data_IF_791526846728
#
_entry.id   IF_791526846728
#
_cell.length_a   1.000
_cell.length_b   1.000
_cell.length_c   1.000
_cell.angle_alpha   90.00
_cell.angle_beta   90.00
_cell.angle_gamma   90.00
#
_symmetry.space_group_name_H-M   'P 1'
#
loop_
_entity.id
_entity.type
_entity.pdbx_description
1 polymer ?
#
# COMPACT_ATOMS: atom_id res chain seq x y z
N UNK A 1 33.57 -30.31 57.63
CA UNK A 1 34.38 -30.68 58.79
C UNK A 1 33.45 -32.21 58.67
N UNK A 2 34.48 -33.24 58.82
CA UNK A 2 34.00 -34.51 59.01
C UNK A 2 32.91 -34.66 60.10
N UNK A 3 32.01 -36.03 59.54
CA UNK A 3 31.01 -35.96 60.59
C UNK A 3 31.44 -36.70 62.21
N UNK A 4 32.24 -37.67 61.96
CA UNK A 4 33.17 -37.74 63.55
C UNK A 4 33.88 -36.50 64.02
N UNK A 5 34.72 -35.62 63.05
CA UNK A 5 34.78 -34.53 64.10
C UNK A 5 36.32 -34.21 64.02
N UNK A 6 36.93 -35.37 63.29
CA UNK A 6 38.48 -35.34 63.33
C UNK A 6 39.22 -34.39 62.07
N UNK A 7 38.41 -34.21 61.08
CA UNK A 7 38.92 -33.35 60.08
C UNK A 7 37.98 -32.47 59.25
N UNK A 8 39.12 -30.77 59.39
CA UNK A 8 38.60 -30.31 58.06
C UNK A 8 38.59 -30.11 56.97
N UNK A 9 37.62 -31.18 56.07
CA UNK A 9 37.89 -30.72 54.66
C UNK A 9 37.12 -29.22 54.21
N UNK A 10 38.04 -28.58 53.05
CA UNK A 10 37.42 -27.51 52.25
C UNK A 10 35.76 -28.15 51.41
N UNK A 11 34.62 -27.15 51.53
CA UNK A 11 33.53 -27.06 50.71
C UNK A 11 33.39 -27.82 49.39
N UNK A 12 34.35 -27.81 48.93
CA UNK A 12 34.74 -28.13 47.28
C UNK A 12 34.63 -29.65 47.32
N UNK A 13 34.98 -30.29 48.68
CA UNK A 13 35.96 -31.54 48.75
C UNK A 13 34.84 -32.51 49.28
N UNK A 14 33.17 -32.05 49.09
CA UNK A 14 32.29 -32.73 49.91
C UNK A 14 31.48 -33.17 48.26
N UNK A 15 31.26 -34.28 48.09
CA UNK A 15 30.10 -35.16 47.55
C UNK A 15 31.36 -34.76 45.63
N UNK A 16 32.66 -35.00 46.23
CA UNK A 16 33.61 -34.83 44.76
C UNK A 16 33.83 -36.18 44.80
N UNK A 17 33.21 -37.41 44.99
CA UNK A 17 33.74 -38.69 44.75
C UNK A 17 35.25 -39.52 45.02
N UNK A 18 35.56 -38.83 45.94
CA UNK A 18 36.88 -39.21 46.18
C UNK A 18 36.38 -39.42 48.07
N UNK A 19 37.18 -39.94 48.61
CA UNK A 19 37.25 -39.83 49.89
C UNK A 19 38.19 -39.23 50.91
N UNK A 20 37.52 -37.78 50.91
CA UNK A 20 38.91 -36.99 51.70
C UNK A 20 38.41 -37.03 53.33
N UNK A 21 37.06 -37.39 53.77
CA UNK A 21 37.08 -37.82 55.14
C UNK A 21 37.11 -39.32 55.90
N UNK A 22 38.25 -39.38 56.60
CA UNK A 22 38.57 -41.25 57.27
C UNK A 22 37.59 -41.91 57.31
N UNK A 23 35.99 -41.52 57.65
CA UNK A 23 34.81 -42.37 58.02
C UNK A 23 34.41 -42.07 56.56
N UNK A 24 34.44 -41.40 55.41
CA UNK A 24 33.62 -41.33 53.85
C UNK A 24 32.71 -40.69 54.51
N UNK A 25 32.36 -39.80 55.53
CA UNK A 25 31.44 -39.16 56.22
C UNK A 25 30.61 -38.01 54.78
N UNK A 26 32.26 -37.81 53.96
CA UNK A 26 31.87 -36.79 52.89
C UNK A 26 31.23 -37.09 51.67
N UNK A 27 30.82 -38.04 51.58
CA UNK A 27 30.47 -38.89 50.36
C UNK A 27 29.04 -39.65 50.54
N UNK A 28 28.56 -39.96 52.13
CA UNK A 28 27.53 -40.75 52.47
C UNK A 28 26.38 -40.11 52.49
N UNK A 29 25.96 -38.80 52.44
CA UNK A 29 24.67 -38.13 52.67
C UNK A 29 24.57 -37.20 51.83
N UNK A 30 25.55 -37.44 50.43
CA UNK A 30 25.39 -36.41 49.24
C UNK A 30 23.36 -36.40 48.94
N UNK A 31 23.29 -34.74 49.58
CA UNK A 31 21.96 -34.52 48.47
C UNK A 31 22.52 -34.64 47.01
N UNK A 32 21.81 -35.47 46.69
CA UNK A 32 22.00 -35.97 44.59
C UNK A 32 21.99 -34.63 44.08
N UNK A 33 23.23 -34.00 43.60
CA UNK A 33 23.49 -32.87 43.17
C UNK A 33 22.92 -32.59 41.85
N UNK A 34 21.78 -32.82 41.61
CA UNK A 34 21.10 -32.39 40.09
C UNK A 34 22.07 -31.03 39.49
N UNK A 35 22.42 -31.51 38.53
CA UNK A 35 22.97 -30.48 37.59
C UNK A 35 22.34 -28.51 37.78
N UNK A 36 23.07 -28.33 37.58
CA UNK A 36 22.39 -26.41 37.40
C UNK A 36 21.79 -26.84 36.45
N UNK A 37 20.44 -25.92 36.71
CA UNK A 37 19.47 -25.37 36.25
C UNK A 37 19.63 -25.25 34.25
N UNK A 38 19.20 -26.34 33.86
CA UNK A 38 19.79 -26.79 32.51
C UNK A 38 20.74 -27.36 32.03
N UNK A 39 21.23 -28.41 32.53
CA UNK A 39 22.34 -29.34 32.60
C UNK A 39 21.66 -30.64 32.65
N UNK A 40 21.89 -31.74 32.58
CA UNK A 40 21.32 -33.33 31.82
C UNK A 40 22.10 -34.30 32.44
N UNK A 41 22.38 -34.89 33.44
CA UNK A 41 23.17 -35.61 33.84
C UNK A 41 23.23 -37.07 32.90
N UNK A 42 24.42 -37.36 33.62
CA UNK A 42 24.68 -39.16 32.35
C UNK A 42 24.27 -39.81 33.49
N UNK A 43 23.91 -41.18 33.08
CA UNK A 43 23.00 -42.26 33.72
C UNK A 43 24.59 -43.12 34.64
N UNK A 44 25.13 -43.01 33.83
CA UNK A 44 26.23 -43.80 34.60
C UNK A 44 27.85 -43.05 35.45
N UNK A 45 27.55 -41.54 35.08
CA UNK A 45 28.50 -41.00 35.87
C UNK A 45 28.14 -39.71 36.08
N UNK A 46 29.05 -38.89 36.92
CA UNK A 46 28.30 -37.23 37.54
C UNK A 46 28.35 -36.41 36.83
N UNK A 47 28.72 -36.85 35.80
CA UNK A 47 29.18 -35.44 34.53
C UNK A 47 27.71 -35.22 34.31
N UNK A 48 27.86 -33.53 34.02
CA UNK A 48 26.87 -32.70 33.79
C UNK A 48 26.66 -32.48 32.32
N UNK A 49 26.74 -32.76 31.36
CA UNK A 49 26.15 -31.68 30.32
C UNK A 49 25.36 -30.73 29.91
N UNK A 50 25.16 -29.27 28.98
CA UNK A 50 23.79 -28.52 28.70
C UNK A 50 23.14 -29.60 27.80
N UNK A 51 21.90 -28.96 28.59
CA UNK A 51 20.54 -29.95 28.25
C UNK A 51 20.43 -29.47 27.02
N UNK A 52 21.19 -28.76 25.52
CA UNK A 52 21.16 -28.19 24.49
C UNK A 52 22.23 -29.67 23.68
N UNK A 53 22.76 -30.32 24.65
CA UNK A 53 23.45 -31.72 23.79
C UNK A 53 23.03 -32.99 24.41
N UNK A 54 21.61 -32.82 24.90
CA UNK A 54 20.84 -34.27 25.15
C UNK A 54 19.83 -34.47 23.89
N UNK A 55 19.99 -35.43 23.08
CA UNK A 55 18.81 -35.82 22.25
C UNK A 55 19.19 -35.27 20.68
N UNK A 56 20.39 -35.19 20.58
CA UNK A 56 21.43 -33.67 19.10
C UNK A 56 21.95 -34.52 18.61
N UNK A 57 21.53 -36.20 18.43
CA UNK A 57 22.51 -36.71 17.79
C UNK A 57 23.98 -36.74 17.77
N UNK A 58 24.61 -36.40 18.41
CA UNK A 58 26.23 -36.44 18.89
C UNK A 58 26.13 -37.31 20.94
N UNK A 59 27.43 -37.80 20.55
CA UNK A 59 27.60 -39.09 21.63
C UNK A 59 28.35 -37.89 22.70
N UNK A 60 27.55 -37.26 23.48
CA UNK A 60 28.40 -35.97 24.13
C UNK A 60 28.42 -36.86 25.67
N UNK A 61 27.28 -37.57 26.09
CA UNK A 61 27.84 -38.82 27.42
C UNK A 61 28.58 -39.98 26.95
N UNK A 62 29.52 -40.35 27.68
CA UNK A 62 30.63 -41.65 27.30
C UNK A 62 29.67 -43.09 27.41
N UNK A 63 29.05 -43.09 28.10
CA UNK A 63 28.09 -44.37 28.30
C UNK A 63 26.45 -44.05 27.43
N UNK A 64 26.93 -42.97 26.50
CA UNK A 64 25.36 -42.26 25.38
C UNK A 64 24.19 -42.47 25.96
N UNK A 65 24.01 -41.68 27.18
CA UNK A 65 22.41 -41.65 27.80
C UNK A 65 22.13 -40.49 27.84
N UNK A 66 23.02 -39.35 26.88
CA UNK A 66 22.54 -38.42 26.15
C UNK A 66 21.08 -38.73 25.28
N UNK A 67 21.92 -40.02 24.64
CA UNK A 67 21.03 -40.25 23.35
C UNK A 67 19.74 -41.78 23.54
N UNK A 68 20.06 -42.02 25.07
CA UNK A 68 19.00 -43.14 25.23
C UNK A 68 18.11 -42.62 25.61
N UNK A 69 16.56 -43.76 25.66
CA UNK A 69 15.36 -42.92 25.82
C UNK A 69 14.83 -41.40 25.33
N UNK A 70 15.53 -40.94 24.79
CA UNK A 70 14.98 -40.09 23.86
C UNK A 70 13.52 -40.74 23.27
N UNK A 71 12.17 -39.68 23.48
CA UNK A 71 11.24 -40.21 23.04
C UNK A 71 11.48 -40.16 21.23
N UNK A 72 11.93 -41.34 20.78
CA UNK A 72 11.46 -42.01 19.66
C UNK A 72 10.04 -42.45 19.23
N UNK A 73 9.28 -41.59 20.23
CA UNK A 73 7.76 -41.56 19.91
C UNK A 73 6.95 -40.23 19.82
N UNK A 74 6.64 -39.77 18.56
CA UNK A 74 5.21 -39.59 18.49
C UNK A 74 5.41 -39.67 17.11
N UNK A 75 4.56 -40.95 16.28
CA UNK A 75 4.18 -41.31 15.24
C UNK A 75 2.54 -40.50 15.01
N UNK A 76 2.56 -39.22 14.29
CA UNK A 76 1.66 -38.75 14.91
C UNK A 76 0.90 -37.62 15.54
N UNK A 77 1.97 -36.19 16.00
CA UNK A 77 1.58 -35.18 16.71
C UNK A 77 2.38 -33.87 16.01
N UNK A 78 1.09 -33.24 15.40
CA UNK A 78 1.52 -32.01 14.75
C UNK A 78 2.38 -31.31 15.43
N UNK A 79 3.46 -30.88 14.25
CA UNK A 79 5.15 -30.12 14.40
C UNK A 79 4.30 -29.06 15.18
N UNK A 80 4.98 -28.49 16.26
CA UNK A 80 4.64 -27.85 17.64
C UNK A 80 3.93 -25.92 17.14
N UNK A 81 3.19 -25.09 17.83
CA UNK A 81 2.89 -23.92 17.57
C UNK A 81 3.48 -23.33 16.82
N UNK A 82 3.22 -22.49 15.43
CA UNK A 82 3.99 -21.94 14.66
C UNK A 82 5.53 -22.68 13.57
N UNK A 83 4.70 -24.11 13.47
CA UNK A 83 5.63 -25.11 12.97
C UNK A 83 4.63 -25.95 11.84
N UNK A 84 4.95 -25.86 10.44
CA UNK A 84 4.47 -26.48 9.47
C UNK A 84 5.17 -27.85 8.81
N UNK A 85 4.34 -28.91 9.00
CA UNK A 85 4.90 -30.59 8.33
C UNK A 85 5.43 -30.81 7.30
N UNK A 86 6.64 -30.50 6.76
CA UNK A 86 6.78 -31.04 5.26
C UNK A 86 6.05 -32.50 5.43
N UNK A 87 5.86 -33.06 4.14
CA UNK A 87 5.57 -34.66 3.56
C UNK A 87 6.09 -35.74 4.00
N UNK A 88 7.75 -34.90 3.94
CA UNK A 88 9.26 -36.06 4.56
C UNK A 88 8.77 -36.16 5.87
N UNK A 89 8.04 -35.44 7.02
CA UNK A 89 7.73 -35.66 8.01
C UNK A 89 8.69 -34.20 8.96
N UNK A 90 9.30 -34.16 8.35
CA UNK A 90 10.17 -32.23 8.46
C UNK A 90 9.29 -31.25 9.27
N UNK A 91 9.87 -30.15 10.06
CA UNK A 91 8.91 -29.41 10.73
C UNK A 91 9.62 -28.04 10.46
N UNK A 92 9.21 -27.39 9.62
CA UNK A 92 10.13 -25.98 9.34
C UNK A 92 8.85 -24.79 10.02
N UNK A 93 9.08 -23.64 9.85
CA UNK A 93 8.68 -22.57 10.43
C UNK A 93 7.51 -21.96 9.78
N UNK A 94 6.24 -21.82 10.67
CA UNK A 94 4.67 -21.61 9.26
C UNK A 94 5.18 -20.58 8.86
N UNK A 95 5.76 -19.88 8.89
CA UNK A 95 6.34 -18.37 7.89
C UNK A 95 7.14 -18.73 6.86
N UNK A 96 7.55 -20.07 6.60
CA UNK A 96 8.44 -20.40 5.66
C UNK A 96 7.48 -21.76 5.13
N UNK A 97 5.94 -21.18 4.77
CA UNK A 97 5.10 -22.49 4.39
C UNK A 97 4.89 -21.24 3.06
N UNK A 98 5.06 -21.55 1.49
CA UNK A 98 5.22 -20.86 0.66
C UNK A 98 5.51 -19.56 0.29
N UNK A 99 6.72 -19.39 1.12
CA UNK A 99 7.61 -18.10 1.45
C UNK A 99 8.38 -18.01 -0.43
N UNK A 100 8.28 -19.28 -1.23
CA UNK A 100 9.12 -19.19 -2.48
C UNK A 100 10.35 -19.97 -2.24
N UNK A 101 11.45 -20.41 -1.26
CA UNK A 101 12.07 -21.34 -1.19
C UNK A 101 11.63 -22.63 -0.64
N UNK A 102 13.17 -23.65 -1.25
CA UNK A 102 12.65 -25.31 -0.87
C UNK A 102 12.96 -25.19 0.50
N UNK A 103 12.57 -24.99 1.29
CA UNK A 103 13.00 -24.93 3.02
C UNK A 103 12.27 -26.38 3.42
N UNK A 104 11.54 -27.01 3.01
CA UNK A 104 11.11 -28.69 2.97
C UNK A 104 12.02 -29.65 2.41
N UNK A 105 13.05 -30.21 2.85
CA UNK A 105 13.77 -30.44 1.62
C UNK A 105 12.96 -31.63 0.69
N UNK A 106 11.80 -31.76 0.83
CA UNK A 106 11.25 -32.19 -0.46
C UNK A 106 10.40 -31.42 -1.12
N UNK A 107 10.08 -29.90 -0.64
CA UNK A 107 9.64 -28.97 -1.44
C UNK A 107 8.15 -29.10 -1.21
N UNK A 108 7.41 -29.96 0.05
CA UNK A 108 6.32 -30.03 0.23
C UNK A 108 5.45 -28.39 0.76
N UNK A 109 6.62 -27.61 1.40
CA UNK A 109 5.86 -26.39 1.48
C UNK A 109 5.95 -25.22 0.50
N UNK A 110 6.39 -25.88 -0.79
CA UNK A 110 5.87 -25.05 -1.54
C UNK A 110 4.94 -25.80 -3.15
N UNK A 111 4.50 -26.48 -2.78
CA UNK A 111 3.75 -27.40 -3.37
C UNK A 111 2.57 -27.29 -3.39
N UNK A 112 1.95 -27.06 -4.75
CA UNK A 112 0.97 -26.35 -5.26
C UNK A 112 -0.11 -27.12 -4.93
N UNK A 113 -0.44 -28.18 -3.92
CA UNK A 113 -1.42 -28.48 -3.43
C UNK A 113 -1.91 -28.15 -2.18
N UNK A 114 -0.28 -27.63 -1.43
CA UNK A 114 -0.41 -27.04 0.21
C UNK A 114 -0.67 -25.78 -0.17
N UNK A 115 0.19 -25.31 -1.31
CA UNK A 115 0.33 -23.46 -1.16
C UNK A 115 -1.70 -23.06 -2.14
N UNK A 116 -2.57 -24.03 -2.45
CA UNK A 116 -3.70 -23.96 -3.10
C UNK A 116 -4.76 -23.10 -1.69
N UNK A 117 -4.64 -22.34 -1.50
CA UNK A 117 -5.57 -21.72 -0.44
C UNK A 117 -6.96 -21.72 -1.39
N UNK A 118 -7.29 -22.47 -0.69
CA UNK A 118 -8.94 -22.99 -1.03
C UNK A 118 -10.04 -22.44 -0.59
N UNK A 119 -10.01 -21.05 -1.18
CA UNK A 119 -11.28 -20.01 -1.75
C UNK A 119 -11.84 -19.22 -0.30
N UNK A 120 -11.28 -18.29 0.03
CA UNK A 120 -11.24 -17.02 0.90
C UNK A 120 -11.21 -15.46 -0.39
N UNK A 121 -12.29 -15.61 -1.01
CA UNK A 121 -12.32 -14.65 -1.72
C UNK A 121 -11.53 -13.38 -1.03
N UNK A 122 -10.36 -12.54 -1.67
CA UNK A 122 -10.03 -10.89 -0.78
C UNK A 122 -11.15 -10.26 -0.30
N UNK A 123 -11.05 -9.56 0.72
CA UNK A 123 -12.65 -8.76 0.88
C UNK A 123 -12.52 -7.82 -0.32
N UNK A 124 -14.30 -7.31 -0.28
CA UNK A 124 -14.10 -6.29 -1.81
C UNK A 124 -13.54 -4.89 -1.83
N UNK A 125 -12.42 -5.05 -0.73
CA UNK A 125 -11.85 -3.89 -1.08
C UNK A 125 -10.19 -4.01 -1.59
N UNK A 126 -10.06 -5.16 -1.65
CA UNK A 126 -8.54 -6.04 -1.98
C UNK A 126 -8.37 -6.66 -3.67
N UNK A 127 -6.83 -6.80 -3.96
CA UNK A 127 -6.64 -7.25 -5.04
C UNK A 127 -6.05 -8.50 -4.65
N UNK A 128 -6.48 -9.59 -6.15
CA UNK A 128 -6.16 -11.03 -5.57
C UNK A 128 -4.98 -11.26 -6.80
N UNK A 129 -3.22 -10.93 -6.38
CA UNK A 129 -2.61 -11.43 -7.19
C UNK A 129 -2.61 -12.83 -7.43
N UNK A 130 -2.37 -13.11 -8.91
CA UNK A 130 -2.11 -14.55 -9.33
C UNK A 130 -1.88 -15.51 -8.79
N UNK A 131 -0.69 -15.32 -7.78
CA UNK A 131 -0.28 -16.43 -7.03
C UNK A 131 -0.86 -16.06 -5.51
N UNK A 132 -1.90 -15.66 -5.34
CA UNK A 132 -2.91 -15.94 -4.18
C UNK A 132 -2.78 -14.70 -3.01
N UNK A 133 -1.76 -13.65 -3.08
CA UNK A 133 -1.56 -12.62 -2.48
C UNK A 133 -3.13 -11.45 -2.60
N UNK A 134 -3.51 -11.05 -1.36
CA UNK A 134 -4.29 -9.80 -1.17
C UNK A 134 -3.63 -8.20 -0.86
N UNK A 135 -3.50 -7.78 -2.29
CA UNK A 135 -3.49 -6.41 -1.93
C UNK A 135 -4.11 -5.24 -1.97
N UNK A 136 -4.37 -4.25 -1.12
CA UNK A 136 -5.30 -3.28 -1.24
C UNK A 136 -5.81 -2.56 -2.21
N UNK A 137 -6.89 -2.75 -3.17
CA UNK A 137 -7.20 -1.70 -4.47
C UNK A 137 -6.60 -0.49 -4.66
N UNK A 138 -5.86 0.23 -3.61
CA UNK A 138 -5.19 1.51 -3.62
C UNK A 138 -3.97 1.46 -4.23
N UNK A 139 -3.23 -0.37 -4.13
CA UNK A 139 -1.98 -0.59 -4.57
C UNK A 139 -1.64 -1.27 -5.82
N UNK A 140 -3.35 -0.96 -6.74
CA UNK A 140 -3.39 -1.93 -8.17
C UNK A 140 -2.73 -0.71 -8.91
N UNK A 141 -1.82 -1.05 -9.80
CA UNK A 141 -1.17 -0.07 -11.14
C UNK A 141 -0.75 1.41 -10.16
N UNK A 142 -0.51 1.37 -9.02
CA UNK A 142 0.07 2.41 -8.39
C UNK A 142 1.78 2.47 -8.69
N UNK A 143 2.52 1.79 -9.51
CA UNK A 143 3.82 2.09 -10.18
C UNK A 143 4.75 1.25 -9.43
N UNK A 144 3.99 0.90 -8.24
CA UNK A 144 5.45 -0.08 -7.58
C UNK A 144 4.99 -1.40 -7.18
N UNK A 145 5.07 -2.48 -7.57
CA UNK A 145 5.08 -3.76 -7.56
C UNK A 145 5.16 -4.41 -6.62
N UNK A 146 3.78 -4.95 -5.88
CA UNK A 146 3.45 -4.97 -4.76
C UNK A 146 3.13 -7.19 -4.93
N UNK A 147 2.71 -7.17 -5.94
CA UNK A 147 2.20 -8.83 -6.40
C UNK A 147 4.30 -9.21 -6.41
N UNK A 148 4.30 -10.50 -5.84
CA UNK A 148 5.69 -11.24 -6.73
C UNK A 148 6.09 -11.33 -8.24
N UNK A 149 4.91 -11.40 -9.07
CA UNK A 149 5.59 -11.25 -10.26
C UNK A 149 4.95 -10.08 -10.97
N UNK A 150 4.55 -9.22 -10.23
CA UNK A 150 4.10 -7.70 -10.98
C UNK A 150 3.00 -7.65 -11.39
N UNK A 151 1.94 -8.97 -11.09
CA UNK A 151 1.01 -8.73 -11.70
C UNK A 151 -0.13 -7.92 -11.39
N UNK A 152 0.04 -7.17 -10.28
CA UNK A 152 -0.66 -5.72 -9.73
C UNK A 152 -0.43 -4.53 -10.80
N UNK A 153 0.48 -4.91 -11.38
CA UNK A 153 0.93 -3.29 -12.74
C UNK A 153 1.44 -4.26 -13.66
N UNK A 154 0.72 -5.48 -14.07
CA UNK A 154 0.31 -6.01 -15.47
C UNK A 154 -0.20 -5.69 -16.21
N UNK A 155 -0.71 -4.12 -16.15
CA UNK A 155 -1.85 -3.93 -16.89
C UNK A 155 -1.46 -2.23 -17.01
N UNK A 156 -0.28 -2.47 -17.15
CA UNK A 156 0.27 -0.46 -17.09
C UNK A 156 1.03 -0.43 -18.46
N UNK A 157 0.18 -0.26 -19.76
CA UNK A 157 0.89 0.88 -20.89
C UNK A 157 0.65 1.87 -19.94
N UNK A 158 1.73 2.47 -19.44
CA UNK A 158 1.79 4.00 -19.14
C UNK A 158 2.00 4.60 -20.06
N UNK A 159 1.07 5.81 -20.27
CA UNK A 159 1.08 6.37 -21.48
C UNK A 159 1.80 7.84 -21.07
N UNK A 160 2.15 8.16 -22.04
CA UNK A 160 2.48 10.13 -21.90
C UNK A 160 1.30 10.42 -21.51
N UNK A 161 1.35 11.58 -21.05
CA UNK A 161 0.06 12.81 -20.83
C UNK A 161 -0.34 13.28 -22.44
N UNK A 162 -1.79 13.20 -22.56
CA UNK A 162 -2.20 13.51 -23.58
C UNK A 162 -2.79 12.20 -24.53
N UNK A 163 -2.41 10.59 -23.57
CA UNK A 163 -2.87 9.11 -24.39
C UNK A 163 -3.26 8.71 -23.41
N UNK A 164 -4.52 7.72 -24.14
CA UNK A 164 -4.61 6.49 -23.70
C UNK A 164 -4.41 5.07 -24.44
N UNK A 165 -4.29 4.24 -22.80
CA UNK A 165 -3.98 2.45 -23.27
C UNK A 165 -5.55 2.12 -23.87
N UNK A 166 -4.93 1.62 -25.24
CA UNK A 166 -6.05 0.61 -26.16
C UNK A 166 -5.87 -0.95 -25.98
N UNK A 167 -6.96 -1.38 -25.88
CA UNK A 167 -7.13 -2.93 -25.79
C UNK A 167 -5.67 -3.36 -26.41
N UNK A 168 -5.16 -2.85 -27.66
CA UNK A 168 -3.95 -3.85 -28.05
C UNK A 168 -2.48 -3.41 -27.28
N UNK A 169 -2.61 -3.07 -26.12
CA UNK A 169 -1.79 -2.61 -25.03
C UNK A 169 -0.66 -1.07 -26.25
N UNK A 170 -1.59 -0.32 -26.66
CA UNK A 170 -0.31 0.58 -27.39
C UNK A 170 -1.35 1.82 -26.79
N UNK A 171 -0.96 3.18 -26.98
CA UNK A 171 -1.22 4.33 -26.64
C UNK A 171 -2.00 5.25 -27.54
N UNK A 172 -3.13 5.68 -27.92
CA UNK A 172 -4.25 6.50 -28.37
C UNK A 172 -4.17 7.58 -28.24
N UNK A 173 -3.92 8.90 -28.94
CA UNK A 173 -4.08 10.37 -28.90
C UNK A 173 -5.72 10.46 -28.02
N UNK A 174 -5.32 11.49 -26.81
CA UNK A 174 -6.53 11.92 -26.36
C UNK A 174 -7.04 12.79 -27.35
N UNK A 175 -8.52 12.40 -28.00
CA UNK A 175 -9.15 13.91 -28.71
C UNK A 175 -9.87 14.77 -27.56
N UNK A 176 -9.39 15.15 -26.93
CA UNK A 176 -9.77 16.60 -26.20
C UNK A 176 -10.90 17.41 -26.98
N UNK A 177 -10.84 17.70 -27.68
CA UNK A 177 -12.14 18.13 -29.04
C UNK A 177 -13.26 17.61 -28.70
N UNK A 178 -13.72 16.20 -28.21
CA UNK A 178 -14.76 15.62 -28.12
C UNK A 178 -15.37 16.04 -27.13
N UNK A 179 -15.05 16.56 -26.01
CA UNK A 179 -15.41 16.92 -24.25
C UNK A 179 -14.90 18.19 -24.30
N UNK A 180 -15.87 18.59 -23.71
CA UNK A 180 -15.55 20.56 -23.45
C UNK A 180 -14.83 20.99 -22.14
N UNK A 181 -14.96 19.54 -21.20
CA UNK A 181 -14.64 20.41 -19.86
C UNK A 181 -12.68 19.83 -19.91
N UNK A 182 -12.43 18.99 -21.26
CA UNK A 182 -10.94 18.83 -21.09
C UNK A 182 -10.14 19.92 -21.90
N UNK A 183 -10.73 20.47 -23.10
CA UNK A 183 -10.10 21.36 -23.57
C UNK A 183 -10.24 22.61 -23.25
N UNK A 184 -11.28 23.23 -22.64
CA UNK A 184 -11.88 24.58 -22.51
C UNK A 184 -11.64 25.49 -23.34
N UNK A 185 -11.26 25.45 -24.69
CA UNK A 185 -11.30 26.53 -25.26
C UNK A 185 -12.68 27.20 -25.55
N UNK A 186 -12.68 28.95 -25.40
CA UNK A 186 -13.36 29.26 -25.42
C UNK A 186 -14.44 29.52 -27.10
N UNK A 187 -13.78 29.47 -28.39
CA UNK A 187 -13.83 29.12 -29.49
C UNK A 187 -13.80 28.04 -30.24
N UNK A 188 -12.95 27.63 -31.29
CA UNK A 188 -12.78 26.31 -31.74
C UNK A 188 -11.15 25.32 -31.10
N UNK A 189 -11.73 24.58 -30.92
CA UNK A 189 -10.62 23.33 -30.72
C UNK A 189 -9.94 22.64 -31.71
N UNK A 190 -8.79 22.71 -32.10
CA UNK A 190 -8.22 21.52 -33.45
C UNK A 190 -7.47 20.26 -32.33
N UNK A 191 -7.79 19.55 -32.32
CA UNK A 191 -7.30 18.20 -32.12
C UNK A 191 -5.58 17.99 -32.83
N UNK A 192 -4.70 17.69 -31.62
CA UNK A 192 -2.82 17.34 -32.00
C UNK A 192 -2.53 16.41 -31.50
N UNK A 193 -1.54 15.49 -32.36
CA UNK A 193 -0.92 14.35 -31.39
C UNK A 193 -0.08 14.45 -30.11
N UNK A 194 -0.96 14.13 -28.94
CA UNK A 194 -0.63 14.09 -27.87
C UNK A 194 -0.90 15.23 -27.43
N UNK A 195 -2.37 16.37 -27.73
CA UNK A 195 -2.68 17.35 -26.78
C UNK A 195 -3.81 18.05 -27.57
N UNK A 196 -4.58 19.12 -27.41
CA UNK A 196 -4.83 20.03 -28.53
C UNK A 196 -4.21 21.94 -28.36
N UNK A 197 -4.70 22.01 -29.20
CA UNK A 197 -4.76 23.75 -29.49
C UNK A 197 -6.21 24.31 -29.55
N UNK A 198 -5.96 25.44 -29.17
CA UNK A 198 -7.21 26.86 -29.37
C UNK A 198 -7.15 27.44 -30.59
N UNK A 199 -7.87 27.41 -31.14
CA UNK A 199 -8.22 28.26 -32.16
C UNK A 199 -9.20 30.04 -32.20
N UNK A 200 -8.68 30.78 -33.07
CA UNK A 200 -9.69 32.16 -32.55
C UNK A 200 -10.33 31.69 -34.44
N UNK A 201 -11.83 32.68 -34.61
CA UNK A 201 -12.46 32.65 -35.87
C UNK A 201 -11.91 34.18 -36.10
N UNK A 202 -11.98 34.90 -37.48
CA UNK A 202 -11.43 35.67 -37.61
C UNK A 202 -11.75 37.24 -37.06
N UNK A 203 -11.11 38.18 -36.86
CA UNK A 203 -11.52 39.23 -35.98
C UNK A 203 -11.48 38.80 -34.21
N UNK A 204 -10.93 37.73 -33.90
CA UNK A 204 -10.11 37.46 -32.69
C UNK A 204 -8.76 37.06 -32.34
N UNK A 205 -8.29 37.27 -31.32
CA UNK A 205 -6.69 36.72 -31.12
C UNK A 205 -6.93 36.18 -29.67
N UNK A 206 -6.10 35.34 -29.79
CA UNK A 206 -5.83 34.14 -28.81
C UNK A 206 -5.03 35.02 -27.59
N UNK A 207 -5.34 34.27 -26.55
CA UNK A 207 -4.93 35.13 -25.47
C UNK A 207 -5.05 34.20 -24.70
N UNK A 208 -3.88 33.77 -23.45
CA UNK A 208 -4.36 32.91 -22.45
C UNK A 208 -4.12 31.48 -23.09
N UNK A 209 -3.56 30.74 -24.12
CA UNK A 209 -3.70 29.81 -25.14
C UNK A 209 -5.34 29.55 -25.27
N UNK A 210 -6.39 29.64 -24.12
CA UNK A 210 -7.71 29.16 -24.50
C UNK A 210 -8.72 30.14 -24.85
N UNK A 211 -8.76 31.49 -24.27
CA UNK A 211 -9.58 32.42 -24.31
C UNK A 211 -9.43 33.67 -25.76
N UNK A 212 -10.34 33.45 -26.61
CA UNK A 212 -10.36 34.40 -27.77
C UNK A 212 -10.99 35.18 -27.55
N UNK A 213 -9.72 36.63 -27.58
CA UNK A 213 -9.92 38.28 -27.20
C UNK A 213 -10.45 38.80 -28.54
N UNK A 214 -11.81 39.52 -28.49
CA UNK A 214 -11.95 40.15 -29.95
C UNK A 214 -10.93 41.16 -29.96
N UNK A 215 -10.64 42.01 -31.16
CA UNK A 215 -9.61 42.49 -32.07
C UNK A 215 -10.32 43.60 -32.16
N UNK A 216 -10.72 45.17 -31.96
CA UNK A 216 -10.39 46.31 -31.84
C UNK A 216 -11.14 47.19 -30.52
N UNK A 217 -12.43 47.71 -31.10
CA UNK A 217 -13.37 48.35 -30.03
C UNK A 217 -13.28 47.47 -28.46
N UNK A 218 -12.93 48.20 -27.50
CA UNK A 218 -13.40 47.46 -25.96
C UNK A 218 -14.33 46.95 -26.32
N UNK A 219 -15.35 45.87 -25.45
CA UNK A 219 -16.54 45.64 -25.23
C UNK A 219 -17.03 46.65 -24.07
N UNK A 220 -18.19 46.80 -24.58
CA UNK A 220 -19.57 48.03 -23.91
C UNK A 220 -20.75 46.94 -23.18
N UNK A 221 -21.13 47.18 -22.30
CA UNK A 221 -22.18 46.52 -21.35
C UNK A 221 -22.80 47.44 -21.05
N UNK A 222 -24.49 47.44 -21.32
CA UNK A 222 -25.47 48.29 -21.71
C UNK A 222 -26.61 47.77 -20.02
N UNK A 223 -26.78 48.58 -19.15
CA UNK A 223 -27.24 47.76 -17.94
C UNK A 223 -28.64 49.05 -17.57
N UNK A 224 -29.66 48.22 -17.56
CA UNK A 224 -31.01 48.92 -16.60
C UNK A 224 -30.05 49.25 -15.39
N UNK A 225 -30.63 50.72 -14.52
CA UNK A 225 -30.39 50.86 -13.33
C UNK A 225 -31.61 51.82 -12.86
N UNK A 226 -33.12 51.18 -12.30
CA UNK A 226 -33.67 51.83 -11.55
C UNK A 226 -34.36 52.60 -12.83
N UNK A 227 -34.06 54.17 -12.66
CA UNK A 227 -35.11 55.11 -13.55
C UNK A 227 -34.03 55.13 -14.65
N UNK A 228 -32.62 54.58 -15.12
CA UNK A 228 -31.58 55.19 -16.25
C UNK A 228 -31.14 53.92 -16.46
N UNK A 229 -31.04 53.67 -17.67
CA UNK A 229 -29.47 52.86 -18.71
C UNK A 229 -28.73 53.81 -18.83
N UNK A 230 -27.50 52.59 -18.68
CA UNK A 230 -26.06 53.47 -18.89
C UNK A 230 -25.46 52.13 -19.40
N UNK A 231 -24.32 53.13 -20.36
CA UNK A 231 -22.29 51.94 -20.79
C UNK A 231 -21.95 51.99 -19.99
N UNK A 232 -21.10 50.63 -19.86
CA UNK A 232 -20.04 50.57 -18.84
C UNK A 232 -19.19 50.26 -19.86
N UNK A 233 -18.18 50.27 -20.14
CA UNK A 233 -16.66 50.22 -20.56
C UNK A 233 -15.81 49.17 -19.72
N UNK A 234 -15.75 48.14 -19.37
CA UNK A 234 -15.12 46.79 -18.83
C UNK A 234 -13.44 47.39 -18.95
N UNK A 235 -12.79 47.77 -19.57
CA UNK A 235 -11.61 47.82 -19.63
C UNK A 235 -11.18 49.39 -18.66
N UNK A 236 -11.84 50.12 -19.31
CA UNK A 236 -11.39 51.64 -18.66
C UNK A 236 -12.25 51.91 -16.88
N UNK A 237 -13.56 50.78 -17.01
CA UNK A 237 -14.15 51.07 -15.71
C UNK A 237 -15.26 52.61 -15.73
N UNK A 238 -14.88 52.61 -16.62
CA UNK A 238 -16.00 53.86 -17.04
C UNK A 238 -17.46 53.73 -16.78
N UNK A 239 -18.31 54.59 -16.30
CA UNK A 239 -19.69 54.36 -16.85
C UNK A 239 -20.36 55.67 -17.31
N UNK A 240 -21.57 55.77 -18.35
CA UNK A 240 -21.83 56.37 -18.90
C UNK A 240 -23.08 56.89 -18.54
N UNK A 241 -24.04 57.77 -18.06
CA UNK A 241 -25.73 57.75 -18.24
C UNK A 241 -26.09 58.02 -19.87
N UNK A 242 -26.79 57.06 -20.38
CA UNK A 242 -27.44 57.39 -21.93
C UNK A 242 -28.46 58.20 -21.47
N UNK A 243 -29.51 57.13 -21.07
CA UNK A 243 -30.92 58.13 -20.55
C UNK A 243 -31.18 57.73 -19.07
N UNK A 244 -32.05 59.41 -18.72
CA UNK A 244 -32.48 59.36 -17.38
C UNK A 244 -34.00 59.16 -17.03
N UNK A 245 -34.09 59.39 -16.06
CA UNK A 245 -35.45 60.22 -15.54
C UNK A 245 -36.32 59.19 -16.29
N UNK A 246 -36.22 57.76 -16.34
CA UNK A 246 -37.05 57.19 -17.39
C UNK A 246 -38.26 56.16 -16.66
N UNK A 247 -39.07 56.10 -16.56
CA UNK A 247 -40.89 55.38 -15.91
C UNK A 247 -40.01 54.09 -14.80
N UNK A 248 -39.79 53.18 -15.47
CA UNK A 248 -39.61 51.64 -15.49
C UNK A 248 -38.73 50.88 -16.28
N UNK A 249 -37.85 51.21 -17.09
CA UNK A 249 -37.73 49.93 -17.62
C UNK A 249 -37.08 48.97 -17.53
N UNK A 250 -36.69 47.67 -18.16
CA UNK A 250 -36.92 46.27 -17.90
C UNK A 250 -35.82 45.56 -18.69
N UNK A 251 -36.53 45.34 -19.61
CA UNK A 251 -35.25 44.60 -20.83
C UNK A 251 -34.96 45.89 -21.88
N UNK A 252 -33.69 45.16 -22.48
CA UNK A 252 -32.96 46.01 -23.20
C UNK A 252 -32.44 45.09 -24.68
N UNK A 253 -32.45 45.75 -25.50
CA UNK A 253 -32.02 44.99 -26.75
C UNK A 253 -31.44 46.37 -28.15
N UNK A 254 -30.32 45.86 -28.91
CA UNK A 254 -29.68 46.83 -29.40
C UNK A 254 -29.28 46.52 -31.02
N UNK A 255 -29.56 47.30 -31.91
CA UNK A 255 -29.04 46.66 -33.36
C UNK A 255 -28.01 47.89 -33.55
N UNK A 256 -26.57 47.19 -33.37
CA UNK A 256 -25.70 47.70 -33.48
C UNK A 256 -25.19 48.75 -34.92
N UNK A 257 -25.54 47.49 -35.90
CA UNK A 257 -25.17 47.83 -37.24
C UNK A 257 -26.19 49.57 -37.39
N UNK A 258 -27.21 49.63 -36.84
CA UNK A 258 -27.98 50.74 -37.04
C UNK A 258 -27.71 52.08 -35.83
N UNK A 259 -27.24 51.80 -34.94
CA UNK A 259 -27.29 52.53 -33.79
C UNK A 259 -28.26 52.64 -32.87
N UNK A 260 -29.08 51.44 -33.04
CA UNK A 260 -30.22 51.54 -32.21
C UNK A 260 -30.10 50.87 -30.95
N UNK A 261 -30.99 51.77 -29.90
CA UNK A 261 -30.99 50.87 -28.33
C UNK A 261 -33.19 50.50 -28.04
N UNK A 262 -32.93 49.68 -27.73
CA UNK A 262 -34.90 49.23 -27.64
C UNK A 262 -34.92 48.95 -26.06
N UNK A 263 -35.91 49.50 -25.49
CA UNK A 263 -36.32 48.98 -24.22
C UNK A 263 -37.62 48.97 -23.82
N UNK A 264 -37.92 48.44 -23.21
CA UNK A 264 -39.62 47.73 -22.28
C UNK A 264 -39.49 48.89 -21.16
N UNK A 265 -40.64 49.65 -20.84
CA UNK A 265 -40.75 50.34 -19.76
C UNK A 265 -42.07 49.82 -19.40
N UNK A 266 -41.92 49.13 -18.10
CA UNK A 266 -43.47 48.30 -17.60
C UNK A 266 -44.26 49.50 -17.01
N UNK A 267 -44.16 50.87 -16.74
CA UNK A 267 -45.05 51.96 -16.42
C UNK A 267 -45.90 52.10 -17.60
N UNK A 268 -44.94 52.68 -18.55
CA UNK A 268 -45.81 52.67 -19.95
C UNK A 268 -46.21 52.08 -20.61
N UNK A 269 -46.34 50.83 -20.05
CA UNK A 269 -46.80 49.57 -21.27
C UNK A 269 -46.34 49.93 -22.39
N UNK A 270 -45.43 50.41 -22.62
CA UNK A 270 -44.80 50.90 -24.38
C UNK A 270 -43.45 50.27 -24.70
N UNK A 271 -43.16 49.88 -25.74
CA UNK A 271 -41.41 49.62 -26.10
C UNK A 271 -40.87 50.76 -26.74
N UNK A 272 -39.99 51.46 -26.47
CA UNK A 272 -39.39 53.01 -26.50
C UNK A 272 -37.82 52.42 -27.42
N UNK A 273 -37.59 53.71 -28.23
CA UNK A 273 -36.30 53.75 -29.24
C UNK A 273 -35.74 54.67 -28.90
#
# INVERSE_FOLDING_TARGET
MCSDGTACITTSWVCDNEADCPDESDELQCSVSTCEVNHFQCSDSLVCIPQSFVCDNDRDCQDGSDEQGCATEVPGQNCGENLFQCTNGDCIHEAWQCDGKDDCSDGSDENEINCSRQGEECADTEFTCMHGACIPSSQVNDGIAQCVDGDDEMNTVVCEPGYTPSTNNTCVDIDECKEWTLHKCSQECVNVIGSFLCSCSEGFELSDHTKCKALGSPPLVLSVHDHSIRKFNITSNESILIYTDLAKPAALDIAVKDGMLFWSDIIDDTIMM
#
